data_IF_652782009514
#
_entry.id   IF_652782009514
#
_cell.length_a   1.000
_cell.length_b   1.000
_cell.length_c   1.000
_cell.angle_alpha   90.00
_cell.angle_beta   90.00
_cell.angle_gamma   90.00
#
_symmetry.space_group_name_H-M   'P 1'
#
loop_
_entity.id
_entity.type
_entity.pdbx_description
1 polymer ?
#
# COMPACT_ATOMS: atom_id res chain seq x y z
N UNK A 1 -28.55 -23.64 -32.29
CA UNK A 1 -28.03 -22.38 -31.92
C UNK A 1 -27.71 -22.00 -30.50
N UNK A 2 -25.84 -22.05 -31.12
CA UNK A 2 -25.30 -21.63 -29.77
C UNK A 2 -24.21 -20.68 -30.09
N UNK A 3 -25.18 -19.01 -30.70
CA UNK A 3 -23.98 -18.49 -30.97
C UNK A 3 -24.21 -17.00 -30.50
N UNK A 4 -25.06 -16.72 -29.45
CA UNK A 4 -24.57 -15.82 -28.08
C UNK A 4 -24.31 -15.63 -27.32
N UNK A 5 -23.62 -16.77 -26.84
CA UNK A 5 -22.56 -16.21 -25.48
C UNK A 5 -21.53 -16.32 -25.86
N UNK A 6 -20.92 -16.38 -27.00
CA UNK A 6 -19.31 -15.96 -27.27
C UNK A 6 -19.14 -14.69 -27.79
N UNK A 7 -20.56 -14.13 -28.22
CA UNK A 7 -20.37 -12.44 -28.30
C UNK A 7 -20.11 -11.88 -27.18
N UNK A 8 -20.96 -11.79 -25.83
CA UNK A 8 -21.06 -11.57 -24.62
C UNK A 8 -20.39 -11.68 -24.56
N UNK A 9 -19.61 -12.34 -23.97
CA UNK A 9 -18.24 -12.99 -23.18
C UNK A 9 -17.23 -12.29 -23.68
N UNK A 10 -17.09 -12.46 -25.02
CA UNK A 10 -15.78 -11.14 -26.10
C UNK A 10 -16.01 -9.39 -25.59
N UNK A 11 -17.01 -9.53 -25.61
CA UNK A 11 -17.37 -7.96 -25.68
C UNK A 11 -17.30 -7.01 -24.09
N UNK A 12 -17.47 -8.24 -23.40
CA UNK A 12 -17.09 -8.03 -21.69
C UNK A 12 -15.62 -8.16 -21.46
N UNK A 13 -15.12 -8.64 -22.05
CA UNK A 13 -13.59 -9.03 -22.13
C UNK A 13 -12.93 -7.68 -22.85
N UNK A 14 -13.45 -7.42 -23.76
CA UNK A 14 -13.00 -6.56 -24.43
C UNK A 14 -13.03 -4.85 -23.55
N UNK A 15 -14.09 -4.74 -22.95
CA UNK A 15 -14.25 -4.20 -22.16
C UNK A 15 -13.22 -3.74 -20.72
N UNK A 16 -13.64 -5.02 -20.12
CA UNK A 16 -12.41 -5.56 -18.80
C UNK A 16 -10.76 -5.07 -19.58
N UNK A 17 -10.62 -5.31 -20.78
CA UNK A 17 -9.28 -5.27 -21.10
C UNK A 17 -9.03 -3.20 -21.50
N UNK A 18 -10.15 -2.75 -21.82
CA UNK A 18 -9.75 -1.45 -22.53
C UNK A 18 -9.59 -0.34 -21.02
N UNK A 19 -10.88 -0.95 -20.10
CA UNK A 19 -10.64 -0.36 -18.66
C UNK A 19 -9.54 -0.42 -17.87
N UNK A 20 -8.71 -1.68 -17.92
CA UNK A 20 -7.51 -2.09 -17.12
C UNK A 20 -6.64 -1.43 -18.31
N UNK A 21 -6.44 -0.88 -19.63
CA UNK A 21 -5.20 -0.03 -19.73
C UNK A 21 -5.62 1.36 -19.39
N UNK A 22 -7.17 1.43 -19.58
CA UNK A 22 -7.17 3.31 -18.53
C UNK A 22 -6.52 3.42 -17.56
N UNK A 23 -6.87 2.13 -16.52
CA UNK A 23 -6.45 1.87 -15.26
C UNK A 23 -5.05 2.12 -14.81
N UNK A 24 -4.30 1.60 -16.14
CA UNK A 24 -2.54 1.65 -16.15
C UNK A 24 -2.52 2.97 -16.48
N UNK A 25 -2.66 3.87 -16.68
CA UNK A 25 -2.56 5.64 -17.25
C UNK A 25 -2.61 5.38 -18.73
N UNK A 26 -2.96 4.33 -19.65
CA UNK A 26 -2.67 4.05 -20.79
C UNK A 26 -4.02 4.45 -21.84
N UNK A 27 -3.85 5.06 -22.72
CA UNK A 27 -5.23 5.27 -23.73
C UNK A 27 -5.73 3.76 -23.58
N UNK A 28 -7.28 3.75 -23.76
CA UNK A 28 -8.42 2.31 -24.49
C UNK A 28 -7.91 1.77 -25.61
N UNK A 29 -7.53 2.86 -26.83
CA UNK A 29 -7.75 3.18 -28.24
C UNK A 29 -5.93 2.57 -28.62
N UNK A 30 -5.03 3.41 -28.54
CA UNK A 30 -3.70 3.54 -28.71
C UNK A 30 -2.84 2.80 -27.99
N UNK A 31 -3.34 2.53 -26.83
CA UNK A 31 -2.43 2.42 -25.66
C UNK A 31 -0.98 2.72 -25.65
N UNK A 32 -1.30 3.76 -25.79
CA UNK A 32 -0.10 5.04 -25.34
C UNK A 32 -0.33 5.14 -23.98
N UNK A 33 1.15 5.86 -23.26
CA UNK A 33 0.87 6.41 -21.53
C UNK A 33 0.05 7.27 -22.10
N UNK A 34 -0.74 8.00 -21.24
CA UNK A 34 -1.40 8.98 -21.17
C UNK A 34 -0.85 9.76 -20.08
N UNK A 35 -0.44 11.33 -20.15
CA UNK A 35 0.11 12.10 -18.90
C UNK A 35 -0.91 12.21 -18.06
N UNK A 36 -0.61 12.08 -16.68
CA UNK A 36 -1.19 12.14 -15.45
C UNK A 36 -2.03 13.36 -15.28
N UNK A 37 -3.45 12.91 -14.76
CA UNK A 37 -4.98 13.54 -14.72
C UNK A 37 -5.84 13.53 -15.90
N UNK A 38 -5.34 13.15 -16.70
CA UNK A 38 -5.47 13.54 -18.04
C UNK A 38 -7.16 12.25 -18.45
N UNK A 39 -7.05 11.23 -17.61
CA UNK A 39 -8.12 10.32 -17.55
C UNK A 39 -9.03 10.51 -16.51
N UNK A 40 -8.46 10.85 -15.30
CA UNK A 40 -8.96 11.52 -14.33
C UNK A 40 -9.89 12.49 -14.27
N UNK A 41 -9.46 13.80 -15.70
CA UNK A 41 -10.18 14.38 -15.82
C UNK A 41 -11.00 14.81 -17.38
N UNK A 42 -11.26 13.85 -18.13
CA UNK A 42 -11.81 13.67 -18.75
C UNK A 42 -11.22 13.96 -20.39
N UNK A 43 -9.93 14.05 -20.47
CA UNK A 43 -9.10 15.25 -21.38
C UNK A 43 -9.17 13.89 -22.47
N UNK A 44 -8.81 14.69 -23.92
CA UNK A 44 -9.18 13.65 -24.88
C UNK A 44 -7.39 13.38 -25.10
N UNK A 45 -7.09 12.23 -25.34
CA UNK A 45 -6.08 11.42 -25.57
C UNK A 45 -4.96 12.55 -26.78
N UNK A 46 -3.79 12.73 -26.63
CA UNK A 46 -2.75 13.59 -27.09
C UNK A 46 -2.25 13.09 -28.34
N UNK A 47 -2.45 11.88 -28.51
CA UNK A 47 -1.78 11.38 -29.67
C UNK A 47 -3.22 10.67 -30.52
N UNK A 48 -4.35 10.18 -30.21
CA UNK A 48 -5.01 9.53 -31.06
C UNK A 48 -6.85 10.52 -30.89
N UNK A 49 -6.71 11.82 -30.13
CA UNK A 49 -8.29 12.82 -29.71
C UNK A 49 -9.12 11.88 -28.76
N UNK A 50 -8.92 10.28 -29.06
CA UNK A 50 -10.12 9.25 -28.06
C UNK A 50 -10.15 10.21 -26.87
N UNK A 51 -11.39 10.29 -26.97
CA UNK A 51 -11.85 10.53 -24.96
C UNK A 51 -11.34 9.80 -23.78
N UNK A 52 -10.82 9.69 -22.65
CA UNK A 52 -11.04 8.55 -21.97
C UNK A 52 -11.63 8.76 -20.78
N UNK A 53 -13.15 9.09 -21.05
CA UNK A 53 -14.43 9.19 -20.47
C UNK A 53 -15.52 9.85 -21.01
N UNK A 54 -15.73 9.14 -21.70
CA UNK A 54 -17.33 9.70 -22.57
C UNK A 54 -18.41 9.97 -22.48
N UNK A 55 -18.84 9.22 -21.00
CA UNK A 55 -19.94 9.10 -19.97
C UNK A 55 -19.55 9.47 -18.67
N UNK A 56 -20.48 9.96 -17.61
CA UNK A 56 -20.32 10.23 -16.34
C UNK A 56 -20.37 8.95 -16.16
N UNK A 57 -21.68 7.96 -16.00
CA UNK A 57 -22.04 6.57 -15.92
C UNK A 57 -20.71 6.08 -15.97
N UNK A 58 -19.53 6.15 -17.46
CA UNK A 58 -18.21 4.97 -17.09
C UNK A 58 -17.53 5.33 -15.97
N UNK A 59 -17.54 6.82 -15.35
CA UNK A 59 -16.57 6.85 -14.47
C UNK A 59 -17.09 6.14 -13.15
N UNK A 60 -18.34 6.53 -12.94
CA UNK A 60 -18.65 5.56 -11.73
C UNK A 60 -18.54 3.87 -11.76
N UNK A 61 -18.50 3.31 -13.08
CA UNK A 61 -18.44 1.94 -13.25
C UNK A 61 -16.77 1.83 -12.99
N UNK A 62 -16.24 2.68 -13.76
CA UNK A 62 -14.79 2.47 -13.53
C UNK A 62 -14.03 2.61 -11.53
N UNK A 63 -14.88 3.53 -10.94
CA UNK A 63 -14.53 3.52 -9.93
C UNK A 63 -15.20 2.18 -9.07
N UNK A 64 -15.73 1.81 -8.90
CA UNK A 64 -16.40 0.36 -8.26
C UNK A 64 -15.84 -0.57 -8.79
N UNK A 65 -15.32 -0.61 -9.96
CA UNK A 65 -14.59 -2.24 -10.28
C UNK A 65 -13.05 -1.61 -10.01
N UNK A 66 -12.97 -0.66 -9.36
CA UNK A 66 -11.33 -0.54 -8.81
C UNK A 66 -11.25 -0.27 -7.87
N UNK A 67 -12.26 -0.13 -7.52
CA UNK A 67 -12.80 -0.48 -5.71
C UNK A 67 -13.25 -1.78 -5.09
N UNK A 68 -13.33 -2.54 -5.93
CA UNK A 68 -13.89 -4.20 -5.78
C UNK A 68 -12.32 -5.26 -6.55
N UNK A 69 -11.63 -4.89 -7.30
CA UNK A 69 -10.49 -5.45 -7.44
C UNK A 69 -9.78 -4.70 -5.90
N UNK A 70 -9.37 -3.82 -5.52
CA UNK A 70 -8.92 -3.69 -4.27
C UNK A 70 -9.13 -4.15 -3.33
N UNK A 71 -10.36 -4.35 -3.54
CA UNK A 71 -11.42 -4.90 -1.69
C UNK A 71 -10.71 -6.36 -1.88
N UNK A 72 -10.84 -7.17 -3.05
CA UNK A 72 -10.50 -8.61 -3.44
C UNK A 72 -8.90 -8.86 -3.06
N UNK A 73 -8.02 -7.93 -3.59
CA UNK A 73 -6.16 -8.37 -3.42
C UNK A 73 -6.10 -7.98 -2.44
N UNK A 74 -6.66 -6.73 -1.41
CA UNK A 74 -6.83 -6.48 -0.08
C UNK A 74 -7.34 -7.60 0.90
N UNK A 75 -8.30 -7.92 0.80
CA UNK A 75 -9.14 -9.61 1.25
C UNK A 75 -7.87 -10.71 1.02
N UNK A 76 -7.01 -10.98 -0.15
CA UNK A 76 -6.14 -12.14 -0.03
C UNK A 76 -4.86 -11.86 0.25
N UNK A 77 -4.44 -10.45 0.47
CA UNK A 77 -3.16 -10.40 1.34
C UNK A 77 -3.36 -10.57 2.75
N UNK A 78 -4.67 -10.07 3.21
CA UNK A 78 -4.78 -9.99 4.94
C UNK A 78 -4.98 -12.21 5.21
N UNK A 79 -5.95 -12.65 4.32
CA UNK A 79 -6.07 -14.11 4.84
C UNK A 79 -4.50 -14.39 4.22
N UNK A 80 -3.99 -14.39 3.52
CA UNK A 80 -2.82 -14.79 3.40
C UNK A 80 -1.35 -14.60 4.88
N UNK A 81 -1.84 -13.28 5.01
CA UNK A 81 -0.82 -12.56 6.48
C UNK A 81 -1.14 -13.92 7.44
N UNK A 82 -2.59 -13.79 7.67
CA UNK A 82 -3.30 -14.62 9.03
C UNK A 82 -2.79 -16.05 8.51
N UNK A 83 -3.31 -16.44 7.86
CA UNK A 83 -2.44 -18.00 7.26
C UNK A 83 -1.50 -18.03 7.70
N UNK A 84 0.24 -17.38 6.98
CA UNK A 84 0.87 -17.42 7.32
C UNK A 84 1.90 -16.68 8.35
N UNK A 85 1.15 -16.29 9.08
CA UNK A 85 1.49 -15.79 10.88
C UNK A 85 1.33 -17.14 11.59
N UNK A 86 -0.19 -17.74 11.55
CA UNK A 86 0.01 -19.05 12.43
C UNK A 86 0.98 -19.83 12.70
N UNK A 87 1.40 -20.35 11.16
CA UNK A 87 2.53 -21.25 10.66
C UNK A 87 3.73 -20.16 11.33
N UNK A 88 3.97 -19.21 10.96
CA UNK A 88 5.61 -18.26 11.28
C UNK A 88 5.05 -18.02 13.02
N UNK A 89 4.30 -18.40 13.48
CA UNK A 89 4.20 -17.85 15.14
C UNK A 89 5.30 -18.57 15.90
N UNK A 90 6.11 -19.82 16.00
CA UNK A 90 6.68 -20.77 16.22
C UNK A 90 8.24 -19.98 15.74
N UNK A 91 8.45 -18.79 15.02
CA UNK A 91 9.72 -18.44 14.20
C UNK A 91 10.04 -16.72 14.33
N UNK A 92 10.71 -16.79 15.46
CA UNK A 92 11.28 -15.22 15.68
C UNK A 92 11.13 -14.11 14.51
N UNK A 93 10.54 -12.78 14.19
CA UNK A 93 11.23 -12.37 13.34
C UNK A 93 10.84 -12.59 11.39
N UNK A 94 10.14 -13.93 11.31
CA UNK A 94 9.89 -14.37 10.39
C UNK A 94 8.38 -14.03 9.81
N UNK A 95 7.54 -13.43 11.02
CA UNK A 95 6.55 -12.66 10.80
C UNK A 95 6.74 -11.27 10.21
N UNK A 96 7.82 -10.52 10.87
CA UNK A 96 8.28 -9.25 10.70
C UNK A 96 8.29 -9.69 8.94
N UNK A 97 9.28 -10.32 8.66
CA UNK A 97 9.43 -10.10 6.94
C UNK A 97 7.98 -10.65 6.05
N UNK A 98 7.28 -11.26 6.90
CA UNK A 98 5.73 -11.33 5.92
C UNK A 98 5.50 -10.26 5.99
N UNK A 99 5.12 -9.43 6.37
CA UNK A 99 4.70 -8.03 6.43
C UNK A 99 5.40 -7.07 6.44
N UNK A 100 6.55 -7.06 5.99
CA UNK A 100 7.67 -6.13 4.89
C UNK A 100 6.69 -7.00 3.47
N UNK A 101 6.96 -8.29 3.31
CA UNK A 101 6.26 -8.89 2.19
C UNK A 101 5.10 -8.58 1.73
N UNK A 102 4.12 -8.73 2.68
CA UNK A 102 3.23 -8.34 2.15
C UNK A 102 2.55 -6.97 1.80
N UNK A 103 3.24 -5.63 2.20
CA UNK A 103 3.17 -4.98 2.21
C UNK A 103 3.79 -4.40 0.87
N UNK A 104 5.33 -4.29 0.49
CA UNK A 104 5.54 -4.55 -0.62
C UNK A 104 4.78 -5.13 -1.76
N UNK A 105 3.86 -6.57 -1.80
CA UNK A 105 3.16 -6.73 -2.62
C UNK A 105 1.49 -5.77 -3.15
N UNK A 106 1.24 -4.92 -1.55
CA UNK A 106 0.10 -4.28 -1.61
C UNK A 106 0.92 -2.83 -2.28
N UNK A 107 2.20 -2.26 -1.90
CA UNK A 107 2.35 -1.35 -2.83
C UNK A 107 2.46 -1.51 -4.39
N UNK A 108 3.19 -2.73 -4.77
CA UNK A 108 3.42 -2.77 -6.30
C UNK A 108 2.00 -3.35 -6.89
N UNK A 109 0.63 -4.00 -6.63
CA UNK A 109 -0.40 -4.49 -6.97
C UNK A 109 -0.98 -3.56 -6.97
N UNK A 110 -1.21 -2.43 -5.93
CA UNK A 110 -2.63 -0.83 -5.62
C UNK A 110 -2.23 0.33 -5.84
N UNK A 111 -0.84 0.50 -5.33
CA UNK A 111 -0.34 2.03 -5.59
C UNK A 111 0.22 2.13 -6.05
N UNK A 112 1.02 1.27 -7.13
CA UNK A 112 2.29 1.76 -8.34
C UNK A 112 0.76 2.17 -9.35
N UNK A 113 0.14 1.44 -10.26
CA UNK A 113 -1.06 1.94 -10.74
C UNK A 113 -1.76 2.76 -10.45
N UNK A 114 -2.49 3.24 -9.15
CA UNK A 114 -2.79 4.27 -9.24
C UNK A 114 -2.09 5.68 -8.87
N UNK A 115 -0.92 5.47 -8.44
CA UNK A 115 -0.32 6.75 -8.40
C UNK A 115 0.35 7.12 -10.03
N UNK A 116 0.10 6.49 -11.38
CA UNK A 116 0.66 6.71 -12.59
C UNK A 116 -0.57 7.33 -13.34
N UNK A 117 -1.51 7.27 -12.78
CA UNK A 117 -2.98 8.33 -12.88
C UNK A 117 -2.82 10.01 -12.35
N UNK A 118 -1.70 9.83 -11.53
CA UNK A 118 -1.82 11.35 -10.66
C UNK A 118 -0.96 12.11 -11.45
N UNK A 119 -0.58 13.73 -11.50
CA UNK A 119 0.34 14.60 -12.15
C UNK A 119 1.46 14.22 -11.64
N UNK A 120 3.13 14.69 -12.19
CA UNK A 120 4.34 14.41 -11.90
C UNK A 120 4.32 14.79 -10.26
N UNK A 121 3.95 16.18 -9.89
CA UNK A 121 4.10 16.88 -8.90
C UNK A 121 3.18 15.63 -7.65
N UNK A 122 1.74 15.59 -7.48
CA UNK A 122 1.44 14.93 -6.39
C UNK A 122 1.39 13.88 -6.19
N UNK A 123 1.75 12.48 -7.45
CA UNK A 123 2.41 11.42 -7.37
C UNK A 123 4.08 11.20 -6.76
N UNK A 124 5.00 12.52 -6.41
CA UNK A 124 6.26 12.71 -5.57
C UNK A 124 5.60 12.89 -4.39
N UNK A 125 4.87 13.12 -3.99
CA UNK A 125 3.94 13.89 -2.61
C UNK A 125 3.39 12.60 -1.84
N UNK A 126 2.87 11.98 -2.55
CA UNK A 126 1.80 10.96 -2.67
C UNK A 126 2.84 9.35 -2.31
N UNK A 127 3.90 9.50 -3.24
CA UNK A 127 4.52 8.40 -3.32
C UNK A 127 5.59 8.31 -2.15
N UNK A 128 5.59 9.74 -1.16
CA UNK A 128 6.69 9.71 -0.19
C UNK A 128 5.73 9.31 0.65
N UNK A 129 4.26 9.91 0.79
CA UNK A 129 3.30 9.95 2.38
C UNK A 129 3.36 8.41 2.33
N UNK A 130 3.33 7.90 0.99
CA UNK A 130 2.49 6.51 1.05
C UNK A 130 4.12 5.76 1.95
N UNK A 131 5.01 6.12 1.63
CA UNK A 131 6.22 5.16 2.06
C UNK A 131 6.20 5.50 3.30
N UNK A 132 6.58 6.37 3.74
CA UNK A 132 6.71 6.84 5.59
C UNK A 132 5.57 5.98 5.96
N UNK A 133 4.10 6.67 5.44
CA UNK A 133 3.14 5.88 6.42
C UNK A 133 3.43 4.15 6.46
N UNK A 134 3.92 3.17 5.10
CA UNK A 134 3.99 2.15 5.06
C UNK A 134 5.17 1.80 5.99
N UNK A 135 6.25 2.58 6.28
CA UNK A 135 7.16 2.40 7.08
C UNK A 135 6.98 2.26 8.67
N UNK A 136 5.94 3.20 9.31
CA UNK A 136 5.46 3.52 10.23
C UNK A 136 4.67 1.90 10.44
N UNK A 137 3.79 1.61 9.28
CA UNK A 137 3.41 0.17 10.10
C UNK A 137 4.35 -0.80 10.20
N UNK A 138 5.57 -0.81 9.24
CA UNK A 138 6.29 -1.58 9.39
C UNK A 138 6.70 -1.36 11.13
N UNK A 139 7.29 -0.54 11.51
CA UNK A 139 8.26 -0.07 12.56
C UNK A 139 6.86 -0.08 13.74
N UNK A 140 6.21 -0.09 13.68
CA UNK A 140 4.77 -0.37 14.72
C UNK A 140 4.68 -1.66 14.84
N UNK A 141 4.13 -2.38 13.88
CA UNK A 141 4.50 -3.70 14.03
C UNK A 141 5.67 -4.50 14.43
N UNK A 142 6.52 -3.98 14.07
CA UNK A 142 8.28 -4.98 15.00
C UNK A 142 8.26 -4.59 16.44
N UNK A 143 7.61 -3.35 16.88
CA UNK A 143 7.48 -2.63 18.08
C UNK A 143 6.25 -3.76 19.05
N UNK A 144 4.96 -3.57 18.29
CA UNK A 144 4.13 -4.55 18.80
C UNK A 144 4.53 -6.25 19.04
N UNK A 145 4.95 -6.37 17.91
CA UNK A 145 5.17 -7.71 17.61
C UNK A 145 6.41 -8.59 19.09
N UNK A 146 6.92 -7.68 19.25
CA UNK A 146 8.53 -7.49 20.35
C UNK A 146 7.83 -7.78 21.85
N UNK A 147 6.73 -6.41 21.76
CA UNK A 147 6.80 -6.20 22.72
C UNK A 147 5.32 -7.72 23.51
N UNK A 148 5.42 -8.62 22.43
CA UNK A 148 3.92 -9.41 22.22
C UNK A 148 4.76 -10.64 22.71
N UNK A 149 6.17 -10.64 22.37
CA UNK A 149 7.19 -12.16 22.41
C UNK A 149 7.22 -12.22 23.82
N UNK A 150 7.21 -10.79 24.84
CA UNK A 150 7.40 -11.01 26.09
C UNK A 150 6.99 -11.68 27.02
N UNK A 151 5.52 -12.07 26.20
CA UNK A 151 4.18 -12.17 26.78
C UNK A 151 3.88 -13.56 26.77
N UNK A 152 4.31 -14.62 27.30
CA UNK A 152 3.54 -16.24 26.71
C UNK A 152 2.37 -16.88 27.17
N UNK A 153 1.61 -17.48 26.49
CA UNK A 153 0.66 -18.38 26.03
C UNK A 153 -0.54 -17.51 25.08
N UNK A 154 -0.33 -16.50 25.31
CA UNK A 154 -1.79 -15.26 24.71
C UNK A 154 -1.31 -14.89 23.45
N UNK A 155 0.35 -15.01 23.13
CA UNK A 155 1.17 -13.97 22.06
C UNK A 155 0.48 -14.88 20.66
N UNK A 156 0.05 -15.93 20.11
CA UNK A 156 0.16 -16.56 18.95
C UNK A 156 -1.13 -16.00 18.83
N UNK A 157 -2.39 -16.09 18.98
CA UNK A 157 -3.52 -15.12 18.43
C UNK A 157 -3.39 -14.15 17.88
N UNK A 158 -3.03 -13.43 18.77
CA UNK A 158 -3.04 -12.03 19.01
C UNK A 158 -1.82 -11.56 18.18
N UNK A 159 -0.75 -11.60 18.31
CA UNK A 159 0.07 -11.83 16.84
C UNK A 159 -0.60 -11.67 15.44
N UNK A 160 -0.94 -13.12 15.57
CA UNK A 160 -2.03 -13.11 14.07
C UNK A 160 -2.79 -12.26 13.94
N UNK A 161 -4.07 -11.40 15.32
CA UNK A 161 -4.82 -10.48 14.93
C UNK A 161 -3.85 -9.13 14.52
N UNK A 162 -2.83 -8.89 15.56
CA UNK A 162 -2.43 -7.50 14.99
C UNK A 162 -1.77 -7.56 13.50
N UNK A 163 -1.14 -8.96 13.34
CA UNK A 163 -0.29 -8.69 12.33
C UNK A 163 -1.55 -8.49 10.92
N UNK A 164 -2.77 -8.99 10.70
CA UNK A 164 -3.51 -9.56 9.63
C UNK A 164 -4.28 -8.03 9.76
N UNK A 165 -4.40 -7.16 11.26
CA UNK A 165 -5.21 -5.93 11.36
C UNK A 165 -3.89 -4.98 10.89
N UNK A 166 -3.20 -4.91 10.98
CA UNK A 166 -1.83 -4.18 10.08
C UNK A 166 -1.53 -3.91 9.12
N UNK A 167 -1.99 -5.41 8.27
CA UNK A 167 -1.91 -5.44 6.67
C UNK A 167 -3.40 -4.28 6.52
N UNK A 168 -4.60 -4.70 6.89
CA UNK A 168 -6.16 -4.40 6.66
C UNK A 168 -5.56 -3.03 6.68
N UNK A 169 -4.89 -2.20 7.80
CA UNK A 169 -5.21 -1.26 8.26
C UNK A 169 -4.34 -0.44 6.94
N UNK A 170 -3.08 -1.24 7.07
CA UNK A 170 -2.27 -0.09 5.72
C UNK A 170 -2.83 0.00 4.79
N UNK A 171 -3.46 -0.76 4.06
CA UNK A 171 -3.89 -1.49 3.05
C UNK A 171 -5.27 -0.05 2.47
N UNK A 172 -6.27 -0.04 3.83
CA UNK A 172 -7.55 0.61 3.51
C UNK A 172 -7.25 2.46 3.81
N UNK A 173 -5.84 2.20 4.41
CA UNK A 173 -5.23 3.51 4.44
C UNK A 173 -4.77 3.96 3.50
N UNK A 174 -3.50 3.08 2.60
CA UNK A 174 -3.29 3.53 1.28
C UNK A 174 -4.11 3.74 0.08
N UNK A 175 -5.65 2.91 0.01
CA UNK A 175 -6.66 2.92 -0.42
C UNK A 175 -7.81 4.60 -0.41
N UNK A 176 -8.10 4.82 1.51
CA UNK A 176 -8.12 6.39 1.17
C UNK A 176 -8.07 7.15 0.88
N UNK A 177 -6.61 7.22 1.30
CA UNK A 177 -5.68 8.38 0.45
C UNK A 177 -5.44 8.18 -0.79
N UNK A 178 -5.14 7.50 -1.56
CA UNK A 178 -5.23 7.34 -3.58
C UNK A 178 -6.63 7.71 -3.42
N UNK A 179 -7.86 7.26 -3.39
CA UNK A 179 -8.82 7.90 -3.14
C UNK A 179 -9.28 9.37 -3.21
N UNK A 180 -8.55 9.51 -2.10
CA UNK A 180 -8.67 11.20 -1.48
C UNK A 180 -7.93 12.18 -3.12
N UNK A 181 -6.54 11.90 -3.52
CA UNK A 181 -6.08 12.10 -3.79
C UNK A 181 -6.32 12.51 -5.19
N UNK A 182 -6.98 11.53 -6.04
CA UNK A 182 -7.61 10.85 -7.24
C UNK A 182 -8.36 12.02 -7.56
N UNK A 183 -9.27 12.06 -6.28
CA UNK A 183 -11.07 12.69 -6.37
C UNK A 183 -9.97 14.10 -6.47
N UNK A 184 -9.40 14.88 -5.09
CA UNK A 184 -8.65 16.16 -5.81
C UNK A 184 -7.89 16.75 -6.70
N UNK A 185 -7.28 15.48 -7.54
CA UNK A 185 -7.07 15.44 -9.23
C UNK A 185 -7.57 15.83 -9.93
N UNK A 186 -9.16 14.66 -10.34
CA UNK A 186 -10.33 15.18 -10.74
C UNK A 186 -11.08 15.97 -10.38
N UNK A 187 -11.12 16.84 -9.59
CA UNK A 187 -11.72 18.44 -9.37
C UNK A 187 -10.74 19.82 -9.95
N UNK A 188 -9.32 19.33 -10.02
CA UNK A 188 -8.17 19.76 -10.81
C UNK A 188 -7.79 21.12 -9.60
N UNK A 189 -7.73 20.93 -7.91
CA UNK A 189 -7.42 21.11 -7.02
C UNK A 189 -5.37 21.01 -7.22
N UNK A 190 -4.78 21.94 -6.69
CA UNK A 190 -3.95 22.33 -6.66
C UNK A 190 -3.22 21.58 -5.44
N UNK A 191 -1.49 21.27 -5.14
CA UNK A 191 -0.88 20.36 -4.06
C UNK A 191 -1.32 22.02 -2.69
N UNK A 192 -2.13 21.21 -2.18
CA UNK A 192 -2.13 22.17 -1.11
C UNK A 192 -0.62 22.00 0.10
N UNK A 193 -0.72 23.16 0.64
CA UNK A 193 0.91 23.49 1.42
C UNK A 193 0.64 22.37 2.89
N UNK A 194 -0.51 21.72 3.39
CA UNK A 194 -0.84 21.06 4.27
C UNK A 194 -0.33 19.39 3.98
N UNK A 195 -0.53 19.41 2.48
CA UNK A 195 -0.08 18.01 1.97
C UNK A 195 1.25 17.49 2.66
N UNK A 196 1.78 18.41 2.54
CA UNK A 196 3.58 18.49 2.77
C UNK A 196 3.28 18.13 4.53
N UNK A 197 2.87 19.21 5.35
CA UNK A 197 2.81 18.82 6.78
C UNK A 197 2.12 17.25 7.10
N UNK A 198 1.06 16.87 6.50
CA UNK A 198 0.93 14.92 6.72
C UNK A 198 2.45 14.46 6.11
N UNK A 199 3.24 14.92 5.02
CA UNK A 199 4.24 13.94 5.10
C UNK A 199 5.69 14.62 6.05
N UNK A 200 5.62 15.27 6.57
CA UNK A 200 6.76 15.85 7.94
C UNK A 200 5.96 15.36 9.03
N UNK A 201 4.56 14.74 9.55
CA UNK A 201 4.11 14.20 10.26
C UNK A 201 4.26 12.24 10.31
N UNK A 202 4.26 11.71 9.18
CA UNK A 202 4.57 11.03 8.99
C UNK A 202 6.63 10.51 9.09
N UNK A 203 6.95 11.33 8.64
CA UNK A 203 8.34 11.25 9.33
C UNK A 203 8.66 11.54 10.64
N UNK A 204 7.81 12.10 11.28
CA UNK A 204 8.48 12.49 12.79
C UNK A 204 7.68 10.68 13.71
N UNK A 205 6.30 10.48 12.92
CA UNK A 205 6.11 9.45 13.76
C UNK A 205 7.03 8.34 13.48
N UNK A 206 7.80 8.09 11.86
CA UNK A 206 8.60 6.90 11.29
C UNK A 206 10.08 7.16 12.55
N UNK A 207 10.17 8.50 12.53
CA UNK A 207 11.70 8.40 14.00
C UNK A 207 11.36 8.57 14.87
N UNK A 208 10.00 8.42 15.73
CA UNK A 208 9.78 8.44 17.35
C UNK A 208 9.67 6.51 17.32
N UNK A 209 8.75 6.17 16.11
CA UNK A 209 8.79 4.52 16.23
C UNK A 209 10.32 3.73 16.17
N UNK A 210 11.08 4.26 15.51
CA UNK A 210 12.23 3.83 14.93
C UNK A 210 13.13 3.67 16.31
N UNK A 211 13.41 5.34 16.89
CA UNK A 211 14.20 5.31 18.30
C UNK A 211 13.32 4.89 19.46
N UNK A 212 12.01 4.28 19.33
CA UNK A 212 11.70 3.83 20.53
C UNK A 212 11.90 1.71 19.80
N UNK A 213 11.63 1.37 18.64
CA UNK A 213 13.07 0.82 18.37
C UNK A 213 14.08 -0.06 19.25
N UNK A 214 14.68 0.89 18.82
CA UNK A 214 16.03 1.01 19.22
C UNK A 214 16.24 0.69 21.22
N UNK A 215 15.43 1.74 21.32
CA UNK A 215 15.26 2.02 23.16
C UNK A 215 15.06 0.23 23.62
N UNK A 216 13.44 -0.25 23.24
CA UNK A 216 13.17 -1.36 23.45
C UNK A 216 14.25 -2.49 23.09
N UNK A 217 14.90 -2.58 21.91
CA UNK A 217 16.17 -3.60 21.87
C UNK A 217 17.41 -3.38 22.93
N UNK A 218 17.63 -2.07 23.43
CA UNK A 218 18.90 -1.79 24.25
C UNK A 218 17.97 -2.57 25.76
N UNK A 219 16.68 -2.01 25.96
CA UNK A 219 16.52 -2.39 26.82
C UNK A 219 16.15 -4.11 26.90
N UNK A 220 15.52 -4.88 26.30
CA UNK A 220 15.95 -6.12 26.17
C UNK A 220 17.22 -6.55 26.48
N UNK A 221 18.57 -6.42 25.29
CA UNK A 221 19.97 -6.70 26.02
C UNK A 221 20.22 -6.48 27.16
N UNK A 222 19.68 -5.21 28.15
CA UNK A 222 19.95 -5.16 29.65
C UNK A 222 19.37 -5.53 30.28
N UNK A 223 18.05 -6.33 30.00
CA UNK A 223 16.94 -6.97 31.01
C UNK A 223 18.09 -8.39 31.22
N UNK A 224 18.68 -9.39 30.06
CA UNK A 224 19.50 -9.97 29.27
C UNK A 224 20.74 -10.19 30.12
N UNK A 225 21.38 -9.33 30.56
CA UNK A 225 22.89 -9.31 31.23
C UNK A 225 23.23 -9.18 29.97
N UNK A 226 23.34 -8.94 28.21
CA UNK A 226 24.25 -9.03 27.36
C UNK A 226 24.66 -7.20 27.15
N UNK A 227 24.20 -6.32 27.98
CA UNK A 227 24.43 -4.96 27.59
C UNK A 227 25.73 -4.75 28.24
N UNK A 228 26.63 -5.55 28.60
CA UNK A 228 28.13 -5.68 29.28
C UNK A 228 29.22 -6.30 28.01
N UNK A 229 28.51 -7.30 27.57
CA UNK A 229 29.35 -7.48 26.41
C UNK A 229 29.43 -7.11 25.59
N UNK A 230 28.72 -6.02 24.88
CA UNK A 230 28.53 -5.20 23.65
C UNK A 230 29.07 -3.97 23.76
N UNK A 231 28.98 -3.16 24.90
CA UNK A 231 29.87 -1.44 25.44
C UNK A 231 31.06 -2.39 25.81
N UNK A 232 31.59 -3.17 26.04
CA UNK A 232 32.89 -3.43 26.36
C UNK A 232 33.78 -3.80 24.56
N UNK A 233 32.98 -4.09 23.91
CA UNK A 233 33.74 -4.59 22.12
C UNK A 233 34.32 -3.55 21.27
N UNK A 234 34.70 -2.30 21.65
CA UNK A 234 35.90 -1.47 21.42
C UNK A 234 36.81 -1.14 21.95
N UNK A 235 37.26 -2.06 22.72
CA UNK A 235 38.74 -1.86 23.34
C UNK A 235 39.65 -2.82 23.04
N UNK A 236 39.27 -4.18 22.15
CA UNK A 236 40.42 -5.55 22.21
C UNK A 236 41.12 -5.37 21.46
N UNK A 237 41.69 -4.58 20.64
CA UNK A 237 43.11 -4.77 19.87
C UNK A 237 44.00 -5.63 20.41
N UNK A 238 43.92 -6.88 19.87
CA UNK A 238 45.01 -7.80 19.63
C UNK A 238 45.08 -8.52 18.07
#
# INVERSE_FOLDING_TARGET
MPLTMTATARSTRSEEHELALLLSGRCRRCAERIPGGTALRGRPCPRCAEQTLPNPTDREVIHQLASERATVRLGIAVAFVALAALVASWVPLLTSLLLVAALVWLRVTLVTPALQLLTPQRRLVSRWTLRLAAGCFVALSVLVLELLTLIPAFGALAKVAISAGQVALAGLFARRYLAWQTEREARGVSVAFWEMGLLVGWMLMLLTFTAASVLLVLYVLQSLGLAQGFLAAPMGGR
#
